data_IF_551522066187
#
_entry.id   IF_551522066187
#
_cell.length_a   1.000
_cell.length_b   1.000
_cell.length_c   1.000
_cell.angle_alpha   90.00
_cell.angle_beta   90.00
_cell.angle_gamma   90.00
#
_symmetry.space_group_name_H-M   'P 1'
#
loop_
_entity.id
_entity.type
_entity.pdbx_description
1 polymer ?
#
# COMPACT_ATOMS: atom_id res chain seq x y z
N UNK A 1 72.59 36.44 -41.11
CA UNK A 1 73.68 35.79 -41.77
C UNK A 1 73.57 34.70 -41.58
N UNK A 2 73.13 33.43 -42.31
CA UNK A 2 73.39 32.02 -43.25
C UNK A 2 73.81 31.40 -41.78
N UNK A 3 73.28 29.95 -41.61
CA UNK A 3 73.74 28.94 -42.28
C UNK A 3 72.11 27.31 -41.52
N UNK A 4 71.80 27.13 -42.71
CA UNK A 4 71.83 25.50 -43.34
C UNK A 4 72.74 24.16 -42.24
N UNK A 5 71.51 23.16 -42.49
CA UNK A 5 71.62 22.11 -42.40
C UNK A 5 70.19 21.10 -41.54
N UNK A 6 69.76 20.44 -41.97
CA UNK A 6 70.15 19.50 -43.10
C UNK A 6 70.03 17.85 -42.39
N UNK A 7 68.86 17.33 -42.79
CA UNK A 7 68.39 15.91 -42.48
C UNK A 7 68.98 14.78 -41.69
N UNK A 8 68.32 14.16 -40.69
CA UNK A 8 67.68 12.82 -40.73
C UNK A 8 67.33 12.24 -39.73
N UNK A 9 66.08 11.29 -39.90
CA UNK A 9 65.52 10.13 -39.11
C UNK A 9 64.16 9.53 -39.21
N UNK A 10 64.32 8.77 -39.86
CA UNK A 10 63.76 7.40 -39.53
C UNK A 10 62.43 7.31 -40.07
N UNK A 11 62.03 6.43 -40.75
CA UNK A 11 61.05 5.60 -40.64
C UNK A 11 60.81 4.29 -39.79
N UNK A 12 59.11 4.79 -39.40
CA UNK A 12 58.61 3.29 -38.96
C UNK A 12 58.70 3.18 -37.87
N UNK A 13 57.49 2.84 -36.53
CA UNK A 13 56.84 1.77 -36.33
C UNK A 13 54.93 2.49 -36.04
N UNK A 14 53.78 2.23 -36.12
CA UNK A 14 52.90 2.03 -35.98
C UNK A 14 52.77 1.42 -34.60
N UNK A 15 51.76 2.51 -33.91
CA UNK A 15 51.47 1.81 -32.93
C UNK A 15 49.97 2.22 -32.40
N UNK A 16 49.12 0.93 -32.93
CA UNK A 16 47.61 0.88 -33.46
C UNK A 16 47.41 0.69 -31.78
N UNK A 17 46.91 2.13 -31.08
CA UNK A 17 46.02 1.68 -30.15
C UNK A 17 44.81 1.38 -30.13
N UNK A 18 44.64 -0.03 -29.86
CA UNK A 18 43.35 -0.44 -30.02
C UNK A 18 42.78 -0.16 -28.13
N UNK A 19 42.03 1.16 -28.35
CA UNK A 19 41.01 1.15 -27.46
C UNK A 19 40.43 0.13 -27.71
N UNK A 20 40.33 -0.55 -26.31
CA UNK A 20 39.32 -2.07 -25.75
C UNK A 20 38.30 -0.85 -25.64
N UNK A 21 36.94 -0.51 -25.84
CA UNK A 21 35.90 -0.15 -25.15
C UNK A 21 35.43 -1.35 -24.20
N UNK A 22 35.77 -1.21 -23.26
CA UNK A 22 35.31 -2.08 -22.32
C UNK A 22 33.24 -1.88 -22.53
N UNK A 23 33.07 -2.85 -23.07
CA UNK A 23 31.33 -2.30 -23.20
C UNK A 23 30.88 -2.37 -21.66
N UNK A 24 30.50 -0.77 -21.57
CA UNK A 24 29.56 -0.73 -19.83
C UNK A 24 28.13 -1.92 -20.01
N UNK A 25 28.71 -3.10 -19.53
CA UNK A 25 27.23 -3.80 -19.03
C UNK A 25 26.60 -2.86 -18.46
N UNK A 26 25.54 -2.39 -19.20
CA UNK A 26 24.27 -1.88 -18.40
C UNK A 26 24.06 -3.50 -17.33
N UNK A 27 24.37 -3.01 -15.90
CA UNK A 27 23.73 -3.70 -15.30
C UNK A 27 22.16 -3.79 -15.44
N UNK A 28 21.67 -5.21 -16.10
CA UNK A 28 20.53 -5.43 -15.68
C UNK A 28 19.83 -5.21 -14.61
N UNK A 29 19.02 -4.03 -13.97
CA UNK A 29 18.87 -4.06 -12.64
C UNK A 29 17.90 -5.41 -12.56
N UNK A 30 18.60 -6.15 -11.83
CA UNK A 30 17.42 -7.16 -11.77
C UNK A 30 16.31 -7.44 -11.37
N UNK A 31 15.26 -7.72 -11.51
CA UNK A 31 14.34 -7.70 -11.20
C UNK A 31 13.96 -8.14 -10.46
N UNK A 32 14.91 -7.93 -8.59
CA UNK A 32 14.37 -8.27 -7.36
C UNK A 32 13.37 -7.80 -6.94
N UNK A 33 12.22 -8.55 -7.15
CA UNK A 33 11.15 -9.03 -6.38
C UNK A 33 10.26 -8.10 -5.43
N UNK A 34 9.66 -7.05 -6.18
CA UNK A 34 8.52 -6.29 -5.33
C UNK A 34 7.63 -7.03 -4.46
N UNK A 35 8.22 -7.69 -3.55
CA UNK A 35 7.23 -8.50 -2.73
C UNK A 35 6.24 -7.22 -1.73
N UNK A 36 4.84 -7.13 -2.00
CA UNK A 36 4.29 -6.51 -1.50
C UNK A 36 3.27 -6.80 -0.79
N UNK A 37 2.65 -6.33 0.03
CA UNK A 37 1.26 -7.05 1.23
C UNK A 37 1.14 -8.63 0.95
N UNK A 38 2.28 -9.49 2.04
CA UNK A 38 1.87 -10.97 2.18
C UNK A 38 1.54 -11.60 0.65
N UNK A 39 2.58 -11.14 0.05
CA UNK A 39 3.10 -12.31 -1.26
C UNK A 39 2.14 -11.39 -2.74
N UNK A 40 1.40 -10.51 -2.45
CA UNK A 40 1.20 -9.93 -3.88
C UNK A 40 2.36 -8.66 -4.00
N UNK A 41 2.71 -8.54 -5.43
CA UNK A 41 3.54 -7.91 -6.09
C UNK A 41 2.83 -6.40 -6.53
N UNK A 42 3.06 -5.80 -5.42
CA UNK A 42 2.64 -4.35 -5.39
C UNK A 42 3.80 -3.19 -5.80
N UNK A 43 2.51 -2.30 -5.98
CA UNK A 43 0.95 -1.85 -7.27
C UNK A 43 1.23 -2.84 -8.43
N UNK A 44 -0.15 -3.25 -8.19
CA UNK A 44 -0.49 -3.81 -9.31
C UNK A 44 -2.12 -3.29 -9.63
N UNK A 45 -1.98 -3.88 -10.98
CA UNK A 45 -3.76 -4.02 -11.30
C UNK A 45 -4.20 -5.57 -11.43
N UNK A 46 -5.35 -6.24 -11.02
CA UNK A 46 -5.86 -6.98 -11.27
C UNK A 46 -7.05 -6.74 -12.00
N UNK A 47 -7.37 -7.93 -13.20
CA UNK A 47 -8.22 -7.85 -14.13
C UNK A 47 -8.47 -9.01 -14.44
N UNK A 48 -10.01 -9.34 -15.11
CA UNK A 48 -10.55 -10.67 -15.16
C UNK A 48 -12.05 -10.13 -15.36
N UNK A 49 -13.10 -11.49 -16.61
CA UNK A 49 -14.87 -11.29 -16.09
C UNK A 49 -14.61 -12.33 -15.44
N UNK A 50 -15.36 -11.76 -14.28
CA UNK A 50 -16.35 -12.59 -13.88
C UNK A 50 -17.64 -13.15 -13.60
N UNK A 51 -18.34 -14.12 -13.45
CA UNK A 51 -19.28 -14.48 -13.92
C UNK A 51 -20.79 -13.65 -13.29
N UNK A 52 -21.83 -13.38 -13.74
CA UNK A 52 -22.84 -12.41 -13.47
C UNK A 52 -24.34 -12.85 -13.61
N UNK A 53 -25.32 -13.01 -12.76
CA UNK A 53 -26.35 -13.77 -12.88
C UNK A 53 -27.49 -13.60 -13.77
N UNK A 54 -27.43 -11.88 -14.54
CA UNK A 54 -28.04 -11.86 -15.28
C UNK A 54 -27.73 -10.78 -16.64
N UNK A 55 -26.29 -11.31 -16.53
CA UNK A 55 -25.65 -10.17 -17.85
C UNK A 55 -24.54 -11.84 -18.54
N UNK A 56 -23.83 -11.36 -19.56
CA UNK A 56 -22.58 -12.70 -19.89
C UNK A 56 -21.70 -12.51 -18.98
N UNK A 57 -21.18 -11.60 -18.45
CA UNK A 57 -20.53 -11.28 -17.02
C UNK A 57 -20.02 -9.85 -17.12
N UNK A 58 -18.86 -9.90 -15.87
CA UNK A 58 -18.59 -8.25 -15.47
C UNK A 58 -17.10 -8.40 -15.52
N UNK A 59 -17.26 -7.58 -16.24
CA UNK A 59 -15.37 -7.05 -16.25
C UNK A 59 -14.44 -6.05 -15.04
N UNK A 60 -13.88 -6.74 -14.51
CA UNK A 60 -13.33 -6.22 -13.55
C UNK A 60 -11.96 -5.32 -13.74
N UNK A 61 -11.68 -4.07 -13.20
CA UNK A 61 -10.30 -3.76 -13.17
C UNK A 61 -9.95 -3.04 -12.28
N UNK A 62 -8.92 -3.75 -11.24
CA UNK A 62 -8.68 -3.12 -10.00
C UNK A 62 -7.58 -3.10 -9.89
N UNK A 63 -7.03 -1.65 -9.40
CA UNK A 63 -5.96 -1.16 -9.05
C UNK A 63 -5.62 -1.03 -7.65
N UNK A 64 -4.13 -1.63 -6.99
CA UNK A 64 -4.13 -1.66 -5.70
C UNK A 64 -2.31 -0.85 -5.57
N UNK A 65 -2.62 -0.18 -4.60
CA UNK A 65 -1.26 0.65 -4.41
C UNK A 65 -0.93 0.62 -3.34
N UNK A 66 0.42 0.22 -3.11
CA UNK A 66 0.91 -0.23 -1.61
C UNK A 66 1.45 1.14 -0.34
N UNK A 67 1.21 2.19 -0.79
CA UNK A 67 1.85 2.78 -0.03
C UNK A 67 0.55 3.79 1.16
N UNK A 68 -0.69 3.96 0.37
CA UNK A 68 -1.54 4.87 1.05
C UNK A 68 -2.46 3.71 1.10
N UNK A 69 -2.38 1.72 1.27
CA UNK A 69 -3.51 1.14 1.06
C UNK A 69 -5.20 1.81 0.27
N UNK A 70 -4.98 2.56 -0.38
CA UNK A 70 -5.39 2.75 -1.34
C UNK A 70 -6.12 1.55 -2.17
N UNK A 71 -7.37 1.55 -2.95
CA UNK A 71 -7.88 0.92 -4.22
C UNK A 71 -8.43 1.91 -4.88
N UNK A 72 -8.48 1.29 -6.06
CA UNK A 72 -9.60 1.70 -7.38
C UNK A 72 -10.41 0.85 -7.78
N UNK A 73 -11.56 0.33 -8.21
CA UNK A 73 -12.13 -0.81 -8.57
C UNK A 73 -13.15 -0.34 -9.50
N UNK A 74 -12.81 -0.69 -11.23
CA UNK A 74 -14.25 -0.24 -12.26
C UNK A 74 -14.74 -1.66 -12.46
N UNK A 75 -16.12 -1.70 -12.67
CA UNK A 75 -16.47 -3.46 -12.77
C UNK A 75 -17.97 -2.64 -13.95
N UNK A 76 -17.31 -3.27 -15.35
CA UNK A 76 -18.55 -3.04 -16.43
C UNK A 76 -19.37 -4.25 -16.76
N UNK A 77 -20.34 -4.09 -16.70
CA UNK A 77 -21.55 -5.23 -16.81
C UNK A 77 -21.84 -5.20 -18.56
N UNK A 78 -21.27 -6.21 -18.97
CA UNK A 78 -21.40 -6.66 -20.53
C UNK A 78 -22.67 -6.17 -20.52
N UNK A 79 -22.89 -5.88 -21.59
CA UNK A 79 -24.48 -5.83 -22.58
C UNK A 79 -25.08 -4.97 -21.88
N UNK A 80 -24.85 -4.55 -20.56
CA UNK A 80 -26.22 -3.82 -19.50
C UNK A 80 -25.54 -2.13 -19.47
N UNK A 81 -24.71 -1.28 -19.99
CA UNK A 81 -24.37 -0.02 -20.55
C UNK A 81 -24.62 0.66 -18.95
N UNK A 82 -23.75 -0.44 -18.23
CA UNK A 82 -23.94 -0.46 -16.48
C UNK A 82 -21.93 -0.37 -16.13
N UNK A 83 -21.79 0.76 -15.60
CA UNK A 83 -20.23 1.20 -15.22
C UNK A 83 -20.61 1.33 -13.80
N UNK A 84 -19.70 0.60 -12.47
CA UNK A 84 -19.58 0.95 -11.15
C UNK A 84 -17.89 1.23 -10.93
N UNK A 85 -18.07 2.52 -10.56
CA UNK A 85 -16.44 2.85 -10.37
C UNK A 85 -16.23 3.00 -8.62
N UNK A 86 -15.66 2.66 -8.35
CA UNK A 86 -15.02 2.51 -6.58
C UNK A 86 -13.37 2.51 -6.04
N UNK A 87 -13.50 3.70 -4.97
CA UNK A 87 -12.89 3.93 -4.44
C UNK A 87 -12.31 3.49 -2.90
N UNK A 88 -11.43 2.74 -2.30
CA UNK A 88 -11.56 2.60 -1.05
C UNK A 88 -10.43 1.95 -0.20
N UNK A 89 -10.65 1.51 0.98
CA UNK A 89 -9.03 1.01 1.20
C UNK A 89 -8.93 -0.69 1.24
N UNK A 90 -7.86 -1.19 0.95
CA UNK A 90 -7.31 -2.42 1.50
C UNK A 90 -6.75 -2.99 2.39
N UNK A 91 -6.57 -4.06 2.87
CA UNK A 91 -5.64 -4.81 4.24
C UNK A 91 -5.79 -6.19 3.83
N UNK A 92 -4.70 -6.99 4.16
CA UNK A 92 -4.52 -8.30 3.89
C UNK A 92 -4.99 -8.85 5.08
N UNK A 93 -5.30 -9.97 5.79
CA UNK A 93 -5.71 -11.09 6.54
C UNK A 93 -4.69 -12.30 5.75
N UNK A 94 -3.06 -12.05 6.41
CA UNK A 94 -2.68 -13.02 6.29
C UNK A 94 -2.20 -14.73 7.03
N UNK A 95 -3.57 -14.98 7.59
CA UNK A 95 -4.03 -16.16 8.48
C UNK A 95 -4.54 -16.73 7.29
N UNK A 96 -5.50 -16.13 6.76
CA UNK A 96 -6.80 -16.55 5.50
C UNK A 96 -5.94 -16.42 4.56
N UNK A 97 -4.96 -15.59 4.41
CA UNK A 97 -4.22 -15.07 3.21
C UNK A 97 -5.39 -14.85 1.80
N UNK A 98 -6.34 -13.66 2.42
CA UNK A 98 -7.00 -13.18 1.90
C UNK A 98 -6.97 -11.55 2.08
N UNK A 99 -7.30 -10.85 0.60
CA UNK A 99 -7.32 -9.43 0.14
C UNK A 99 -8.54 -9.21 0.36
N UNK A 100 -8.81 -7.90 1.39
CA UNK A 100 -10.01 -7.35 1.61
C UNK A 100 -10.19 -5.92 1.32
N UNK A 101 -11.19 -5.47 0.32
CA UNK A 101 -11.46 -4.16 0.14
C UNK A 101 -12.58 -3.95 0.45
N UNK A 102 -12.35 -2.91 0.79
CA UNK A 102 -13.88 -1.92 2.03
C UNK A 102 -13.79 -0.20 1.34
N UNK A 103 -15.00 -0.09 0.55
CA UNK A 103 -15.03 0.89 -0.42
C UNK A 103 -16.46 1.62 0.15
N UNK A 104 -17.02 2.77 -0.20
CA UNK A 104 -18.00 3.80 -0.13
C UNK A 104 -19.30 2.66 -0.08
N UNK A 105 -20.52 2.84 1.06
CA UNK A 105 -21.72 2.53 0.99
C UNK A 105 -21.84 1.32 1.81
N UNK A 106 -20.43 0.37 2.69
CA UNK A 106 -20.28 -1.10 3.39
C UNK A 106 -20.23 -1.77 2.17
N UNK A 107 -19.39 -1.42 0.81
CA UNK A 107 -19.16 -1.97 -0.30
C UNK A 107 -17.91 -2.70 0.29
N UNK A 108 -17.94 -4.23 0.81
CA UNK A 108 -17.07 -5.10 0.81
C UNK A 108 -16.82 -6.39 0.26
N UNK A 109 -15.58 -6.63 -0.14
CA UNK A 109 -15.61 -8.23 -0.68
C UNK A 109 -14.34 -8.88 -0.23
N UNK A 110 -14.01 -9.78 -0.21
CA UNK A 110 -12.95 -10.84 0.30
C UNK A 110 -12.49 -11.29 -1.09
N UNK A 111 -11.08 -11.84 -1.15
CA UNK A 111 -10.27 -12.15 -2.43
C UNK A 111 -9.37 -13.11 -1.67
N UNK A 112 -9.47 -14.63 -2.05
CA UNK A 112 -8.02 -15.39 -1.37
C UNK A 112 -7.05 -15.19 -2.85
N UNK A 113 -5.85 -14.60 -2.22
CA UNK A 113 -4.68 -14.42 -2.19
C UNK A 113 -4.06 -15.89 -3.09
N UNK A 114 -3.81 -16.06 -4.08
CA UNK A 114 -2.98 -17.52 -4.94
C UNK A 114 -1.62 -17.51 -4.99
N UNK A 115 -0.89 -18.67 -5.13
CA UNK A 115 0.57 -19.38 -5.45
C UNK A 115 0.84 -17.71 -6.23
N UNK A 116 0.09 -18.15 -7.14
CA UNK A 116 0.56 -17.02 -8.75
C UNK A 116 0.51 -15.68 -8.48
N UNK A 117 0.37 -15.63 -7.51
CA UNK A 117 -0.09 -13.54 -6.83
C UNK A 117 -1.68 -13.39 -7.68
N UNK A 118 -2.33 -14.02 -8.28
CA UNK A 118 -3.20 -13.89 -8.54
C UNK A 118 -4.92 -13.74 -7.42
N UNK A 119 -6.14 -12.78 -7.72
CA UNK A 119 -6.89 -13.15 -6.24
C UNK A 119 -7.98 -13.82 -7.45
N UNK A 120 -8.73 -14.65 -5.97
CA UNK A 120 -10.53 -15.68 -6.37
C UNK A 120 -11.19 -14.73 -5.48
N UNK A 121 -12.22 -14.73 -6.00
CA UNK A 121 -13.37 -13.82 -5.08
C UNK A 121 -13.85 -14.90 -4.25
N UNK A 122 -14.10 -14.81 -2.84
CA UNK A 122 -14.59 -15.18 -1.98
C UNK A 122 -15.93 -15.03 -1.60
N UNK A 123 -16.53 -15.99 -1.27
CA UNK A 123 -18.46 -15.74 -0.30
C UNK A 123 -18.64 -14.76 0.45
N UNK A 124 -19.38 -14.55 1.15
CA UNK A 124 -19.97 -13.99 1.62
C UNK A 124 -19.50 -14.12 3.32
N UNK A 125 -18.96 -15.04 3.47
CA UNK A 125 -18.42 -15.85 4.75
C UNK A 125 -16.92 -15.95 4.83
N UNK A 126 -16.44 -15.65 3.17
CA UNK A 126 -14.46 -15.71 3.15
C UNK A 126 -14.22 -16.97 3.01
N UNK A 127 -15.33 -17.80 2.86
CA UNK A 127 -15.26 -19.42 1.85
C UNK A 127 -14.74 -19.35 0.32
N UNK A 128 -14.27 -20.16 -0.28
CA UNK A 128 -14.11 -20.35 -1.65
C UNK A 128 -15.25 -20.74 -2.06
N UNK A 129 -15.26 -20.06 -3.12
CA UNK A 129 -16.70 -20.20 -4.10
C UNK A 129 -16.71 -21.18 -4.77
N UNK A 130 -17.47 -22.38 -4.68
CA UNK A 130 -17.48 -23.68 -5.45
C UNK A 130 -18.31 -23.58 -6.51
N UNK A 131 -17.60 -23.58 -7.95
CA UNK A 131 -18.33 -23.32 -8.99
C UNK A 131 -17.53 -23.95 -10.40
N UNK A 132 -17.85 -24.19 -11.48
CA UNK A 132 -17.15 -24.42 -12.56
C UNK A 132 -16.72 -23.24 -13.40
N UNK A 133 -17.54 -22.01 -12.49
CA UNK A 133 -17.19 -20.64 -13.34
C UNK A 133 -16.27 -20.43 -13.02
N UNK A 134 -15.33 -19.52 -13.73
CA UNK A 134 -13.96 -18.35 -13.24
C UNK A 134 -14.37 -17.81 -12.25
N UNK A 135 -14.17 -16.93 -10.97
CA UNK A 135 -13.87 -16.20 -10.21
C UNK A 135 -12.66 -16.47 -10.04
N UNK A 136 -11.78 -15.60 -10.51
CA UNK A 136 -10.06 -15.15 -10.40
C UNK A 136 -10.24 -14.12 -11.32
N UNK A 137 -9.29 -13.02 -10.39
CA UNK A 137 -8.60 -11.83 -11.39
C UNK A 137 -7.23 -12.61 -11.43
N UNK A 138 -6.40 -12.04 -12.84
CA UNK A 138 -5.22 -11.98 -13.12
C UNK A 138 -4.34 -11.01 -12.81
N UNK A 139 -3.20 -10.93 -11.94
CA UNK A 139 -2.50 -9.87 -11.64
C UNK A 139 -1.49 -9.71 -12.73
N UNK A 140 -1.39 -7.88 -13.12
CA UNK A 140 -0.37 -7.31 -13.63
C UNK A 140 0.47 -6.14 -13.07
N UNK A 141 0.82 -5.63 -14.37
CA UNK A 141 1.46 -4.03 -13.96
C UNK A 141 0.16 -3.15 -13.60
N UNK A 142 0.99 -2.58 -12.65
CA UNK A 142 -0.27 -1.40 -12.37
C UNK A 142 -0.73 -0.73 -13.98
N UNK A 143 -1.93 -0.03 -13.81
CA UNK A 143 -2.33 0.39 -15.29
C UNK A 143 -3.79 1.13 -14.84
N UNK A 144 -3.58 2.28 -14.34
CA UNK A 144 -4.39 2.92 -13.82
C UNK A 144 -5.46 2.85 -14.38
N UNK A 145 -6.75 2.79 -13.77
CA UNK A 145 -8.22 2.71 -14.78
C UNK A 145 -8.84 4.25 -14.50
N UNK A 146 -9.59 4.76 -15.35
CA UNK A 146 -10.47 6.27 -15.34
C UNK A 146 -11.36 5.79 -14.50
N UNK A 147 -11.99 6.70 -13.29
CA UNK A 147 -12.88 6.36 -12.50
C UNK A 147 -13.76 7.80 -12.50
N UNK A 148 -14.93 7.42 -12.83
CA UNK A 148 -15.79 9.03 -12.37
C UNK A 148 -17.20 8.30 -11.71
N UNK A 149 -16.97 9.09 -10.06
CA UNK A 149 -18.07 8.63 -9.06
C UNK A 149 -18.08 9.96 -8.12
N UNK A 150 -18.91 10.04 -7.26
CA UNK A 150 -19.16 10.88 -6.62
C UNK A 150 -18.49 11.10 -5.45
N UNK A 151 -17.32 12.21 -4.92
CA UNK A 151 -16.38 11.62 -4.01
C UNK A 151 -16.60 12.63 -2.91
N UNK A 152 -16.25 12.51 -1.66
CA UNK A 152 -16.37 13.43 -0.65
C UNK A 152 -14.54 13.65 -0.37
N UNK A 153 -13.52 14.72 -0.15
CA UNK A 153 -12.37 14.55 0.23
C UNK A 153 -12.14 15.57 0.85
N UNK A 154 -10.68 16.13 1.53
CA UNK A 154 -10.34 17.57 1.65
C UNK A 154 -9.97 18.16 0.87
N UNK A 155 -9.98 19.55 0.19
CA UNK A 155 -9.57 20.27 -0.46
C UNK A 155 -8.38 21.50 -0.17
N UNK A 156 -7.05 21.45 -0.45
CA UNK A 156 -6.21 22.33 -0.18
C UNK A 156 -5.45 23.31 -1.55
N UNK A 157 -6.10 24.49 -1.76
CA UNK A 157 -5.03 25.17 -2.52
C UNK A 157 -4.47 26.56 -2.18
N UNK A 158 -3.26 26.67 -2.47
CA UNK A 158 -2.04 27.17 -2.35
C UNK A 158 -1.07 27.68 -3.50
N UNK A 159 -0.71 28.65 -3.61
CA UNK A 159 0.37 29.53 -4.55
C UNK A 159 -0.29 28.67 -6.06
N UNK A 160 -1.41 28.86 -6.39
CA UNK A 160 -2.30 28.44 -8.06
C UNK A 160 -2.15 26.57 -7.84
N UNK A 161 -2.06 25.87 -6.75
CA UNK A 161 -2.06 24.67 -7.09
C UNK A 161 -3.02 24.32 -6.04
N UNK A 162 -4.50 23.35 -6.59
CA UNK A 162 -4.91 22.79 -5.67
C UNK A 162 -4.62 21.61 -5.47
N UNK A 163 -5.46 20.41 -4.52
CA UNK A 163 -5.04 19.32 -4.61
C UNK A 163 -6.47 18.71 -3.65
N UNK A 164 -6.72 17.33 -4.16
CA UNK A 164 -7.83 16.76 -3.52
C UNK A 164 -7.51 15.43 -2.70
N UNK A 165 -7.67 14.86 -1.22
CA UNK A 165 -7.51 13.95 -0.42
C UNK A 165 -8.81 13.55 -0.50
N UNK A 166 -8.72 12.46 -1.39
CA UNK A 166 -10.15 11.46 -1.09
C UNK A 166 -9.97 10.81 0.53
N UNK A 167 -11.68 11.29 1.33
CA UNK A 167 -11.87 10.84 2.46
C UNK A 167 -11.56 9.39 2.82
N UNK A 168 -11.85 8.43 1.59
CA UNK A 168 -12.08 7.27 2.64
C UNK A 168 -10.78 6.55 1.85
N UNK A 169 -10.11 6.24 0.74
CA UNK A 169 -9.16 5.90 0.96
C UNK A 169 -7.44 6.58 1.00
N UNK A 170 -7.95 7.96 1.19
CA UNK A 170 -6.82 8.61 1.34
C UNK A 170 -5.97 9.43 0.36
N UNK A 171 -6.44 8.92 -0.93
CA UNK A 171 -5.66 9.53 -2.27
C UNK A 171 -5.11 10.50 -1.68
N UNK A 172 -4.38 11.05 -2.42
CA UNK A 172 -3.84 12.70 -2.92
C UNK A 172 -4.24 12.87 -4.81
N UNK A 173 -4.86 13.23 -5.39
CA UNK A 173 -4.53 13.79 -6.35
C UNK A 173 -4.81 15.37 -6.60
N UNK A 174 -3.85 15.88 -7.62
CA UNK A 174 -3.99 17.28 -8.15
C UNK A 174 -5.49 17.67 -8.86
N UNK A 175 -5.74 18.71 -8.74
CA UNK A 175 -7.22 19.33 -9.40
C UNK A 175 -6.68 19.82 -10.89
N UNK A 176 -7.50 19.17 -11.55
CA UNK A 176 -7.66 19.97 -12.76
C UNK A 176 -8.07 21.16 -12.95
N UNK A 177 -7.86 22.80 -13.92
CA UNK A 177 -8.15 23.78 -13.60
C UNK A 177 -9.43 24.24 -14.90
N UNK A 178 -10.13 22.79 -14.89
CA UNK A 178 -11.15 22.69 -15.79
C UNK A 178 -12.13 22.31 -15.69
N UNK A 179 -13.49 22.07 -16.63
CA UNK A 179 -14.93 21.69 -16.06
C UNK A 179 -15.56 22.44 -15.16
N UNK A 180 -15.92 22.30 -13.99
CA UNK A 180 -16.33 22.78 -12.35
C UNK A 180 -15.22 23.52 -11.81
N UNK A 181 -14.23 23.54 -11.92
CA UNK A 181 -12.93 24.11 -10.94
C UNK A 181 -13.32 25.05 -10.38
N UNK A 182 -13.55 26.29 -11.70
CA UNK A 182 -13.65 27.39 -11.05
C UNK A 182 -15.02 27.76 -10.11
N UNK A 183 -16.08 26.96 -9.93
CA UNK A 183 -16.78 26.93 -9.08
C UNK A 183 -16.41 26.69 -7.90
N UNK A 184 -15.70 25.31 -7.52
CA UNK A 184 -14.80 24.95 -6.33
C UNK A 184 -13.72 25.88 -5.50
N UNK A 185 -13.23 26.26 -6.43
CA UNK A 185 -11.92 27.18 -6.70
C UNK A 185 -12.92 28.90 -5.64
N UNK A 186 -13.75 29.12 -6.19
CA UNK A 186 -14.31 30.26 -5.43
C UNK A 186 -15.03 30.00 -4.63
N UNK A 187 -15.63 28.77 -3.86
CA UNK A 187 -16.34 28.71 -2.91
C UNK A 187 -15.20 28.26 -2.03
N UNK A 188 -14.13 28.18 -1.92
CA UNK A 188 -12.69 27.48 -1.11
C UNK A 188 -12.38 28.93 -0.83
N UNK A 189 -12.10 29.88 -1.31
CA UNK A 189 -11.50 31.41 -1.21
C UNK A 189 -12.54 32.13 -0.84
N UNK A 190 -14.22 32.02 -1.12
CA UNK A 190 -15.65 32.45 -0.34
C UNK A 190 -15.25 31.81 1.37
N UNK A 191 -14.79 30.75 1.81
CA UNK A 191 -14.85 29.83 2.77
C UNK A 191 -14.12 30.90 4.10
N UNK A 192 -13.58 31.92 3.99
CA UNK A 192 -12.85 32.70 4.99
C UNK A 192 -11.95 31.79 6.17
N UNK A 193 -11.79 30.64 5.69
CA UNK A 193 -10.20 29.99 5.97
C UNK A 193 -8.54 30.54 5.76
N UNK A 194 -7.68 29.61 6.56
CA UNK A 194 -6.66 30.13 6.72
C UNK A 194 -5.87 29.48 5.51
N UNK A 195 -5.49 30.73 4.63
CA UNK A 195 -4.61 29.88 3.07
C UNK A 195 -3.64 28.88 3.40
N UNK A 196 -4.62 27.80 2.67
CA UNK A 196 -4.12 26.46 2.56
C UNK A 196 -4.39 25.67 3.39
N UNK A 197 -5.22 25.98 4.22
CA UNK A 197 -6.34 25.47 5.04
C UNK A 197 -7.03 24.26 4.62
N UNK A 198 -6.88 23.12 4.92
CA UNK A 198 -8.02 22.38 4.33
C UNK A 198 -9.14 22.24 4.73
N UNK A 199 -10.77 21.93 3.66
CA UNK A 199 -11.82 21.80 3.95
C UNK A 199 -12.23 20.61 3.06
N UNK A 200 -13.71 20.87 3.77
CA UNK A 200 -14.53 19.26 2.98
C UNK A 200 -14.99 19.65 1.61
N UNK A 201 -14.91 18.76 0.74
CA UNK A 201 -15.58 19.32 -0.73
C UNK A 201 -16.43 18.23 -0.96
N UNK A 202 -17.84 18.04 -1.40
CA UNK A 202 -18.53 17.31 -2.30
C UNK A 202 -18.36 17.41 -4.13
N UNK A 203 -17.78 16.46 -4.34
CA UNK A 203 -17.99 17.01 -6.22
C UNK A 203 -18.27 15.48 -6.18
N UNK A 204 -18.38 15.55 -8.33
CA UNK A 204 -18.48 14.87 -8.92
C UNK A 204 -17.23 14.41 -9.71
N UNK A 205 -16.08 13.36 -9.73
CA UNK A 205 -14.64 13.55 -10.43
C UNK A 205 -15.11 12.65 -11.31
N UNK A 206 -14.07 12.89 -12.34
CA UNK A 206 -13.25 11.96 -13.31
C UNK A 206 -11.87 12.08 -12.21
N UNK A 207 -11.33 10.71 -12.63
CA UNK A 207 -9.81 10.90 -12.20
C UNK A 207 -9.17 9.67 -12.92
N UNK A 208 -8.25 10.29 -13.36
CA UNK A 208 -7.67 9.63 -14.64
C UNK A 208 -6.16 9.91 -14.57
N UNK A 209 -5.53 9.09 -15.41
CA UNK A 209 -4.00 9.28 -15.87
C UNK A 209 -3.81 10.62 -16.86
N UNK A 210 -2.87 11.82 -16.01
CA UNK A 210 -2.83 13.38 -17.38
C UNK A 210 -1.61 13.31 -17.12
N UNK A 211 -0.71 13.51 -18.57
CA UNK A 211 0.61 14.03 -18.62
C UNK A 211 0.81 15.39 -18.13
N UNK A 212 1.89 15.45 -17.46
CA UNK A 212 2.41 16.83 -16.91
C UNK A 212 2.95 17.37 -17.56
N UNK A 213 2.88 18.92 -17.36
CA UNK A 213 3.58 19.72 -18.27
C UNK A 213 4.97 19.30 -17.41
N UNK A 214 5.40 19.06 -16.60
CA UNK A 214 6.39 19.08 -15.90
C UNK A 214 6.53 17.69 -14.53
N UNK A 215 7.54 16.33 -14.99
CA UNK A 215 7.52 15.54 -14.31
C UNK A 215 7.19 14.19 -15.03
N UNK A 216 6.98 13.28 -14.28
CA UNK A 216 5.98 11.66 -14.43
C UNK A 216 4.47 12.50 -14.71
N UNK A 217 3.82 11.64 -15.31
CA UNK A 217 2.11 11.25 -15.65
C UNK A 217 1.81 11.06 -14.36
N UNK A 218 0.44 11.54 -13.98
CA UNK A 218 -0.25 11.32 -12.56
C UNK A 218 -1.49 10.89 -12.49
N UNK A 219 -2.38 10.37 -11.90
CA UNK A 219 -3.50 10.54 -11.27
C UNK A 219 -3.68 11.71 -10.84
N UNK A 220 -4.91 12.46 -11.76
CA UNK A 220 -5.49 13.80 -11.88
C UNK A 220 -7.33 13.87 -11.76
N UNK A 221 -7.40 14.69 -10.49
CA UNK A 221 -9.53 14.82 -10.32
C UNK A 221 -9.30 15.81 -11.52
N UNK A 222 -10.31 15.75 -12.26
CA UNK A 222 -11.57 16.73 -12.88
C UNK A 222 -12.57 16.79 -11.75
N UNK A 223 -12.99 18.12 -11.98
CA UNK A 223 -13.96 18.33 -10.97
C UNK A 223 -15.10 18.44 -12.37
N UNK A 224 -16.22 16.95 -12.47
CA UNK A 224 -17.25 17.03 -13.86
C UNK A 224 -18.26 18.29 -12.73
N UNK A 225 -18.37 18.23 -11.81
CA UNK A 225 -19.33 18.75 -10.95
C UNK A 225 -19.49 19.36 -9.69
N UNK A 226 -19.18 20.64 -9.14
CA UNK A 226 -19.58 20.96 -7.87
C UNK A 226 -20.45 21.06 -7.33
N UNK A 227 -20.12 20.27 -5.87
CA UNK A 227 -21.95 20.33 -5.03
C UNK A 227 -21.81 21.21 -3.78
N UNK A 228 -20.44 21.37 -3.32
CA UNK A 228 -20.42 22.53 -2.21
C UNK A 228 -18.95 22.30 -1.58
N UNK A 229 -18.48 23.07 -0.29
CA UNK A 229 -17.50 22.78 0.81
C UNK A 229 -18.29 22.98 2.25
N UNK A 230 -17.80 22.32 3.54
CA UNK A 230 -17.70 22.65 4.51
C UNK A 230 -16.39 22.52 5.05
N UNK A 231 -16.46 23.94 5.74
CA UNK A 231 -14.95 24.25 6.37
C UNK A 231 -15.17 23.76 8.10
N UNK A 232 -13.97 24.04 8.48
CA UNK A 232 -13.83 23.37 10.07
C UNK A 232 -14.20 21.87 10.32
N UNK A 233 -14.60 21.02 8.56
CA UNK A 233 -14.71 19.56 9.05
C UNK A 233 -13.18 18.81 8.73
N UNK A 234 -13.17 17.75 9.23
CA UNK A 234 -11.78 16.91 8.62
C UNK A 234 -12.82 15.61 8.35
N UNK A 235 -11.84 14.57 7.16
CA UNK A 235 -13.12 13.77 6.70
C UNK A 235 -13.16 12.76 8.53
N UNK A 236 -14.18 11.82 7.93
CA UNK A 236 -13.92 11.05 8.78
C UNK A 236 -12.54 10.46 9.25
N UNK A 237 -12.10 10.57 10.63
CA UNK A 237 -10.48 10.05 10.63
C UNK A 237 -10.49 8.51 10.86
N UNK A 238 -10.65 7.91 9.04
CA UNK A 238 -10.30 6.49 9.05
C UNK A 238 -9.17 5.59 9.22
N UNK A 239 -8.35 6.89 9.19
CA UNK A 239 -6.94 6.40 9.89
C UNK A 239 -6.53 6.84 11.26
N UNK A 240 -7.39 7.06 12.35
CA UNK A 240 -6.87 7.69 13.82
C UNK A 240 -7.07 6.69 14.26
N UNK A 241 -5.53 6.68 14.87
CA UNK A 241 -5.10 5.36 16.08
C UNK A 241 -5.29 4.07 15.15
N UNK A 242 -3.85 3.62 14.96
CA UNK A 242 -3.91 2.11 14.29
C UNK A 242 -4.00 1.71 15.83
N UNK A 243 -5.60 1.21 16.21
CA UNK A 243 -5.91 0.53 17.24
C UNK A 243 -5.02 -0.90 17.54
N UNK A 244 -4.53 -0.98 19.08
CA UNK A 244 -3.56 -2.36 19.31
C UNK A 244 -4.13 -3.01 18.84
N UNK A 245 -5.82 -3.44 18.91
CA UNK A 245 -6.18 -4.56 18.46
C UNK A 245 -6.62 -4.35 16.99
N UNK A 246 -6.42 -5.90 16.90
CA UNK A 246 -7.18 -5.78 15.01
C UNK A 246 -6.07 -5.13 14.03
N UNK A 247 -4.88 -4.73 14.18
CA UNK A 247 -3.81 -4.02 13.54
C UNK A 247 -2.53 -5.15 13.63
N UNK A 248 -2.02 -5.51 12.22
CA UNK A 248 -1.14 -6.17 11.80
C UNK A 248 0.17 -5.28 12.12
N UNK A 249 0.57 -5.57 12.98
CA UNK A 249 2.00 -4.26 13.65
C UNK A 249 2.92 -5.19 13.13
N UNK A 250 4.08 -4.54 11.99
CA UNK A 250 5.00 -5.43 11.08
C UNK A 250 6.59 -4.80 12.09
N UNK A 251 7.10 -5.75 12.09
CA UNK A 251 8.44 -5.62 12.68
C UNK A 251 9.57 -4.85 12.63
N UNK A 252 9.98 -3.26 13.04
CA UNK A 252 10.84 -2.50 12.56
C UNK A 252 12.20 -2.94 13.20
N UNK A 253 12.53 -2.68 14.93
CA UNK A 253 13.23 -2.84 15.20
C UNK A 253 12.79 -4.05 16.66
N UNK A 254 14.30 -4.88 16.95
CA UNK A 254 14.15 -5.89 17.61
C UNK A 254 15.68 -5.51 18.37
N UNK A 255 15.42 -5.15 20.30
CA UNK A 255 16.89 -5.80 20.91
C UNK A 255 18.26 -4.95 20.02
N UNK A 256 17.45 -3.57 19.75
CA UNK A 256 18.88 -2.43 19.29
C UNK A 256 19.38 -2.66 17.85
N UNK A 257 18.50 -3.54 17.05
CA UNK A 257 18.74 -4.07 15.53
C UNK A 257 17.67 -3.96 14.71
N UNK A 258 17.83 -2.78 13.62
CA UNK A 258 16.57 -2.60 12.52
C UNK A 258 16.67 -3.89 11.50
N UNK A 259 15.05 -3.76 11.54
CA UNK A 259 14.64 -4.90 10.47
C UNK A 259 14.27 -4.67 9.15
N UNK A 260 15.06 -5.27 8.26
CA UNK A 260 14.91 -4.97 6.83
C UNK A 260 13.56 -5.61 6.73
N UNK A 261 12.31 -4.92 6.00
CA UNK A 261 11.07 -5.63 5.57
C UNK A 261 10.63 -5.84 4.22
N UNK A 262 12.07 -6.11 3.64
CA UNK A 262 11.94 -6.17 1.74
C UNK A 262 12.37 -7.64 0.85
N UNK A 263 13.28 -8.20 2.47
CA UNK A 263 13.78 -9.64 1.95
C UNK A 263 12.58 -10.57 1.16
N UNK A 264 11.72 -9.87 0.63
CA UNK A 264 11.07 -11.02 -0.30
C UNK A 264 10.53 -12.35 0.98
N UNK A 265 10.88 -12.59 1.66
CA UNK A 265 10.03 -13.69 3.20
C UNK A 265 8.40 -13.21 3.33
N UNK A 266 7.58 -13.65 3.87
CA UNK A 266 6.36 -13.43 4.49
C UNK A 266 6.61 -12.07 5.59
N UNK A 267 6.00 -11.13 5.56
CA UNK A 267 6.11 -10.30 6.20
C UNK A 267 6.56 -10.10 8.17
N UNK A 268 7.55 -10.07 9.01
CA UNK A 268 7.21 -10.22 9.92
C UNK A 268 5.39 -9.55 11.04
N UNK A 269 5.23 -10.05 11.35
CA UNK A 269 3.94 -9.25 11.72
C UNK A 269 3.29 -9.93 13.47
N UNK A 270 3.06 -8.91 13.92
CA UNK A 270 2.16 -9.25 14.99
C UNK A 270 0.46 -8.86 15.03
N UNK A 271 -0.42 -9.85 15.59
CA UNK A 271 -1.62 -9.47 15.25
C UNK A 271 -2.27 -9.76 16.32
N UNK A 272 -2.80 -8.71 17.18
CA UNK A 272 -3.94 -8.88 18.56
C UNK A 272 -5.65 -8.84 17.91
N UNK A 273 -6.33 -10.13 18.48
CA UNK A 273 -7.44 -10.13 18.23
C UNK A 273 -8.40 -8.68 18.87
N UNK A 274 -9.45 -9.62 18.58
CA UNK A 274 -10.58 -7.77 18.70
C UNK A 274 -10.80 -7.57 19.75
N UNK A 275 -11.12 -8.82 20.73
CA UNK A 275 -11.39 -9.11 22.31
C UNK A 275 -10.32 -8.80 22.99
N UNK A 276 -9.24 -8.52 22.31
CA UNK A 276 -7.88 -8.33 23.23
C UNK A 276 -7.51 -9.22 24.30
N UNK A 277 -7.77 -10.56 24.03
CA UNK A 277 -7.02 -11.88 24.73
C UNK A 277 -6.47 -12.73 24.37
N UNK A 278 -6.07 -12.52 22.75
CA UNK A 278 -4.74 -13.20 22.17
C UNK A 278 -3.96 -12.35 21.42
N UNK A 279 -2.91 -13.45 20.69
CA UNK A 279 -1.89 -12.78 19.75
C UNK A 279 -1.67 -13.79 19.02
N UNK A 280 -1.31 -13.31 17.83
CA UNK A 280 -0.94 -14.05 17.04
C UNK A 280 -0.04 -13.62 15.43
N UNK A 281 0.88 -14.13 15.47
CA UNK A 281 2.30 -13.55 14.31
C UNK A 281 2.68 -14.53 13.68
N UNK A 282 4.15 -13.74 12.53
CA UNK A 282 4.83 -14.81 11.96
C UNK A 282 6.57 -13.75 12.19
N UNK A 283 7.11 -14.50 12.27
CA UNK A 283 8.69 -13.68 11.77
C UNK A 283 9.26 -14.06 10.84
N UNK A 284 8.49 -14.38 9.77
CA UNK A 284 8.46 -15.02 8.17
C UNK A 284 9.05 -16.85 7.95
N UNK A 285 8.72 -17.64 9.04
CA UNK A 285 9.11 -19.41 8.65
C UNK A 285 7.70 -19.69 9.97
N UNK A 286 7.62 -19.86 10.76
CA UNK A 286 7.18 -20.56 12.01
C UNK A 286 5.58 -19.16 12.18
N UNK A 287 4.72 -20.11 12.34
CA UNK A 287 3.33 -18.92 12.86
C UNK A 287 3.14 -19.36 14.56
N UNK A 288 3.00 -17.91 15.18
CA UNK A 288 3.26 -18.04 16.80
C UNK A 288 1.77 -17.24 17.23
N UNK A 289 1.42 -18.02 18.44
CA UNK A 289 -0.06 -17.56 18.87
C UNK A 289 0.07 -17.58 20.32
N UNK A 290 -0.55 -17.01 20.87
CA UNK A 290 -0.58 -17.08 22.67
C UNK A 290 -1.57 -16.62 23.48
N UNK A 291 -2.01 -16.13 24.71
CA UNK A 291 -3.12 -15.49 25.34
C UNK A 291 -2.42 -14.18 25.59
N UNK A 292 -2.72 -12.98 25.46
CA UNK A 292 -2.74 -12.02 25.78
C UNK A 292 -3.59 -11.15 26.74
N UNK A 293 -2.94 -10.60 27.92
CA UNK A 293 -4.00 -9.80 28.89
C UNK A 293 -3.45 -7.97 28.73
N UNK A 294 -4.66 -7.18 28.78
CA UNK A 294 -4.26 -5.75 28.47
C UNK A 294 -5.35 -5.33 29.38
N UNK A 295 -4.39 -4.44 30.23
CA UNK A 295 -5.02 -2.85 31.47
C UNK A 295 -4.35 -2.53 30.92
N UNK A 296 -4.67 -1.45 30.82
CA UNK A 296 -4.18 0.29 30.33
C UNK A 296 -3.25 -0.17 29.42
N UNK A 297 -2.01 0.82 29.78
CA UNK A 297 -0.58 0.69 29.04
C UNK A 297 -0.19 -0.96 29.29
N UNK A 298 -0.53 -1.73 30.39
CA UNK A 298 0.17 -2.43 30.64
C UNK A 298 -0.16 -4.01 29.66
N UNK A 299 0.66 -4.57 29.31
CA UNK A 299 0.50 -5.94 28.56
C UNK A 299 1.19 -7.30 29.08
N UNK A 300 0.35 -8.24 29.08
CA UNK A 300 1.20 -9.46 29.67
C UNK A 300 1.31 -10.43 28.39
N UNK A 301 2.13 -11.04 27.86
CA UNK A 301 2.08 -11.99 26.75
C UNK A 301 2.31 -13.53 27.69
N UNK A 302 1.29 -14.15 27.54
CA UNK A 302 1.68 -15.66 28.23
C UNK A 302 2.64 -16.33 27.23
N UNK A 303 2.11 -17.70 27.56
CA UNK A 303 3.31 -18.74 26.82
C UNK A 303 3.24 -18.57 25.27
N UNK A 304 4.13 -18.65 24.56
CA UNK A 304 4.48 -18.51 22.68
C UNK A 304 4.50 -20.15 22.66
N UNK A 305 3.37 -20.24 21.83
CA UNK A 305 3.21 -21.56 21.22
C UNK A 305 3.47 -21.33 19.26
N UNK A 306 3.83 -21.96 19.06
CA UNK A 306 4.50 -21.79 17.37
C UNK A 306 4.91 -23.50 16.86
N UNK A 307 4.32 -23.13 15.40
CA UNK A 307 4.68 -24.38 14.77
C UNK A 307 5.78 -24.94 14.84
N UNK A 308 6.07 -26.31 14.13
CA UNK A 308 7.49 -26.24 13.81
C UNK A 308 7.47 -26.58 12.23
N UNK A 309 7.65 -26.15 11.36
CA UNK A 309 8.20 -26.39 10.14
C UNK A 309 9.42 -25.91 9.96
N UNK A 310 10.43 -26.62 9.28
CA UNK A 310 11.80 -26.69 8.78
C UNK A 310 12.48 -25.31 8.49
N UNK A 311 12.41 -24.65 9.43
CA UNK A 311 13.27 -23.11 9.11
C UNK A 311 14.60 -23.25 9.40
N UNK A 312 15.46 -22.49 8.29
CA UNK A 312 16.86 -22.11 8.24
C UNK A 312 17.43 -21.08 10.21
N UNK A 313 18.55 -21.89 10.13
CA UNK A 313 18.82 -21.65 11.56
C UNK A 313 18.70 -20.17 12.09
N UNK A 314 18.92 -19.25 10.90
CA UNK A 314 18.96 -18.06 11.73
C UNK A 314 17.68 -17.12 11.53
N UNK A 315 17.05 -18.43 11.01
CA UNK A 315 15.56 -17.17 11.01
C UNK A 315 14.82 -18.09 12.27
N UNK A 316 15.17 -19.76 12.83
CA UNK A 316 14.80 -20.30 14.04
C UNK A 316 14.99 -19.43 15.10
N UNK A 317 16.82 -18.96 15.14
CA UNK A 317 16.96 -17.88 16.21
C UNK A 317 16.09 -16.50 16.35
N UNK A 318 15.92 -15.81 15.47
CA UNK A 318 15.24 -14.70 15.39
C UNK A 318 13.62 -15.33 15.76
N UNK A 319 13.40 -16.34 15.53
CA UNK A 319 11.88 -16.60 15.88
C UNK A 319 11.53 -16.87 17.48
N UNK A 320 13.63 -17.46 18.00
CA UNK A 320 12.96 -18.01 19.49
C UNK A 320 13.40 -16.46 20.22
N UNK A 321 14.25 -14.99 20.00
CA UNK A 321 14.65 -14.39 20.18
C UNK A 321 13.31 -13.35 20.27
N UNK A 322 12.47 -13.49 19.55
CA UNK A 322 11.39 -12.68 19.53
C UNK A 322 10.30 -13.63 20.27
N UNK A 323 10.10 -14.67 20.52
CA UNK A 323 9.01 -15.02 21.64
C UNK A 323 9.75 -14.55 23.24
N UNK A 324 10.60 -14.96 23.38
CA UNK A 324 11.82 -14.32 24.56
C UNK A 324 10.82 -13.38 24.79
N UNK A 325 11.27 -11.99 23.63
CA UNK A 325 10.63 -10.76 23.88
C UNK A 325 9.50 -10.36 24.26
N UNK A 326 8.45 -11.41 23.29
CA UNK A 326 7.07 -10.84 23.77
C UNK A 326 6.87 -11.19 25.39
N UNK A 327 7.70 -12.25 26.02
CA UNK A 327 7.01 -12.84 27.43
C UNK A 327 7.85 -11.57 27.88
N UNK A 328 9.11 -11.09 27.67
CA UNK A 328 9.68 -10.43 28.62
C UNK A 328 8.99 -8.61 28.63
N UNK A 329 7.97 -8.04 27.82
CA UNK A 329 7.36 -7.25 27.46
C UNK A 329 5.98 -6.52 28.41
N UNK A 330 6.39 -5.84 28.94
CA UNK A 330 5.10 -5.36 30.33
C UNK A 330 4.37 -4.05 30.25
N UNK A 331 4.55 -3.27 28.85
CA UNK A 331 3.95 -1.95 28.82
C UNK A 331 3.78 -1.92 27.33
N UNK A 332 2.88 -1.32 26.97
CA UNK A 332 2.61 -0.92 25.45
C UNK A 332 2.86 0.45 25.39
N UNK A 333 3.44 1.13 24.07
CA UNK A 333 3.10 2.45 24.13
C UNK A 333 2.76 2.80 22.36
N UNK A 334 1.76 3.25 22.20
CA UNK A 334 0.88 3.46 21.40
C UNK A 334 1.05 4.79 20.87
N UNK A 335 1.78 4.97 19.65
CA UNK A 335 1.80 6.60 19.08
C UNK A 335 1.51 6.70 17.57
N UNK A 336 0.42 7.09 17.06
CA UNK A 336 -0.32 7.18 15.69
C UNK A 336 -0.27 5.94 15.04
N UNK A 337 0.84 5.45 14.57
CA UNK A 337 1.20 4.21 13.39
C UNK A 337 2.49 3.64 13.98
N UNK A 338 3.16 3.67 15.48
CA UNK A 338 4.19 3.26 16.49
C UNK A 338 3.22 2.38 16.72
N UNK A 339 3.90 1.05 17.07
CA UNK A 339 3.25 0.15 18.88
C UNK A 339 4.91 0.10 19.25
N UNK A 340 5.41 0.44 20.67
CA UNK A 340 6.38 0.06 21.19
C UNK A 340 5.79 -0.78 22.33
N UNK A 341 6.79 -1.82 22.57
CA UNK A 341 6.63 -3.02 23.33
C UNK A 341 8.18 -2.89 24.43
N UNK A 342 7.97 -2.54 25.73
CA UNK A 342 8.27 -2.04 26.48
C UNK A 342 8.43 -2.87 27.68
N UNK A 343 10.05 -3.09 28.22
CA UNK A 343 10.52 -3.77 29.27
C UNK A 343 10.14 -3.26 30.89
N UNK A 344 10.03 -3.75 31.69
CA UNK A 344 10.30 -3.19 33.45
C UNK A 344 11.08 -1.89 33.52
N UNK A 345 12.46 -2.39 32.98
CA UNK A 345 12.98 -0.87 32.83
C UNK A 345 13.25 -0.10 32.26
N UNK A 346 11.90 0.11 31.80
CA UNK A 346 11.52 1.14 30.29
C UNK A 346 13.02 0.81 28.86
N UNK A 347 13.04 0.24 29.07
CA UNK A 347 14.20 -0.52 27.96
C UNK A 347 12.75 -0.93 26.30
N UNK A 348 13.27 -0.54 25.15
CA UNK A 348 12.56 -0.63 24.20
C UNK A 348 13.39 -1.74 23.29
N UNK A 349 12.91 -3.01 23.71
CA UNK A 349 13.67 -4.38 23.23
C UNK A 349 12.41 -4.77 21.96
N UNK A 350 11.46 -3.84 21.36
CA UNK A 350 10.67 -4.15 20.13
C UNK A 350 10.21 -2.55 19.35
N UNK A 351 10.09 -2.28 18.47
CA UNK A 351 8.94 -1.66 17.93
C UNK A 351 8.55 -2.03 16.54
N UNK A 352 7.41 -1.65 16.40
CA UNK A 352 6.38 -2.04 15.56
C UNK A 352 6.14 -0.75 14.43
N UNK A 353 5.52 -0.73 12.96
CA UNK A 353 4.75 0.33 12.53
C UNK A 353 3.30 -0.64 11.98
N UNK A 354 2.23 -0.10 12.42
CA UNK A 354 1.21 -0.27 11.81
C UNK A 354 1.13 -0.66 10.05
N UNK A 355 1.07 -2.17 9.99
CA UNK A 355 1.11 -2.24 8.06
C UNK A 355 0.10 -2.51 7.32
N UNK A 356 -0.89 -3.06 8.42
CA UNK A 356 -2.39 -3.23 7.85
C UNK A 356 -3.47 -2.59 8.76
N UNK A 357 -4.48 -2.14 8.89
CA UNK A 357 -5.82 -2.02 10.04
C UNK A 357 -6.31 -2.56 9.61
N UNK A 358 -7.59 -3.39 10.72
CA UNK A 358 -8.68 -3.82 9.87
C UNK A 358 -9.91 -2.94 10.64
N UNK A 359 -11.08 -2.69 10.13
CA UNK A 359 -11.85 -1.53 10.53
C UNK A 359 -12.91 -2.18 11.26
#
# INVERSE_FOLDING_TARGET
>A
MTSMRGRLTKRLYGMFSLLVGIPALAGAETDQQRFGAHGLALPATFSGTLPCADCPGIEYHLDIWNEDQGYALRRTYLERDHVEDELGRWYVDPVRNALILEGTGNARSEWQITPDQDIRLLDQEGEPIVSDLPYTLVAGPLVPTELRLPVTGLMTYFADAALFTECLSGQRFPIAMEADYLALERAYLDADIEPGAPLIARIDAEISMRAQTEGSDRMTVTVERFHHVTPDAACPDTRSAAGLLNTFWGLTHLDGVEQDQTDGRQEPYVLISEDGTRFSGTMGCNRFMGPLSIAGDSVEFGPVASTMMACPPELAAREAAFAEMLEAAQRVDLMDHSLRLLGETGAEPARFRAVYTRY
#
